data_IF_470207485308
#
_entry.id   IF_470207485308
#
_cell.length_a   1.000
_cell.length_b   1.000
_cell.length_c   1.000
_cell.angle_alpha   90.00
_cell.angle_beta   90.00
_cell.angle_gamma   90.00
#
_symmetry.space_group_name_H-M   'P 1'
#
loop_
_entity.id
_entity.type
_entity.pdbx_description
1 polymer ?
#
# COMPACT_ATOMS: atom_id res chain seq x y z
N UNK A 1 -64.32 -6.39 1.57
CA UNK A 1 -63.80 -6.27 2.64
C UNK A 1 -62.83 -6.96 2.14
N UNK A 2 -61.25 -7.29 2.60
CA UNK A 2 -60.68 -6.31 2.87
C UNK A 2 -58.95 -6.40 2.10
N UNK A 3 -58.74 -5.01 1.51
CA UNK A 3 -56.99 -4.78 1.52
C UNK A 3 -56.42 -5.89 1.44
N UNK A 4 -55.61 -6.47 -0.36
CA UNK A 4 -54.67 -6.69 -0.33
C UNK A 4 -53.62 -5.77 -0.48
N UNK A 5 -53.19 -5.83 0.77
CA UNK A 5 -51.83 -4.96 1.20
C UNK A 5 -50.45 -5.27 0.72
N UNK A 6 -50.31 -4.92 -0.54
CA UNK A 6 -49.32 -5.22 -1.21
C UNK A 6 -48.14 -4.61 -0.73
N UNK A 7 -47.36 -5.71 0.64
CA UNK A 7 -46.49 -4.55 1.68
C UNK A 7 -45.09 -5.32 0.04
N UNK A 8 -44.67 -4.39 -0.81
CA UNK A 8 -43.01 -5.06 -1.57
C UNK A 8 -42.20 -4.10 -0.83
N UNK A 9 -41.24 -4.91 -0.38
CA UNK A 9 -39.84 -4.06 0.38
C UNK A 9 -39.04 -4.26 -0.78
N UNK A 10 -38.69 -2.76 -1.15
CA UNK A 10 -37.40 -2.89 -1.85
C UNK A 10 -36.27 -2.83 -0.76
N UNK A 11 -35.69 -4.24 -1.62
CA UNK A 11 -34.48 -4.45 -1.25
C UNK A 11 -33.63 -3.71 -1.58
N UNK A 12 -32.82 -2.40 -1.67
CA UNK A 12 -31.59 -2.44 -1.37
C UNK A 12 -30.42 -3.34 -0.95
N UNK A 13 -30.17 -4.41 -1.78
CA UNK A 13 -29.30 -4.69 -1.07
C UNK A 13 -28.09 -3.78 -1.49
N UNK A 14 -27.01 -3.54 -0.01
CA UNK A 14 -26.23 -2.66 0.37
C UNK A 14 -25.00 -3.45 -0.08
N UNK A 15 -24.31 -3.21 -1.12
CA UNK A 15 -22.92 -3.86 -1.61
C UNK A 15 -21.86 -3.83 -0.63
N UNK A 16 -21.83 -4.42 0.43
CA UNK A 16 -20.32 -4.37 0.56
C UNK A 16 -19.47 -5.08 0.04
N UNK A 17 -18.62 -3.50 0.03
CA UNK A 17 -17.21 -4.03 -1.49
C UNK A 17 -16.63 -4.62 0.10
N UNK A 18 -15.75 -6.33 0.19
CA UNK A 18 -15.53 -6.68 0.90
C UNK A 18 -13.63 -6.39 0.27
N UNK A 19 -12.98 -5.31 1.05
CA UNK A 19 -11.75 -5.12 1.27
C UNK A 19 -10.96 -6.70 0.54
N UNK A 20 -9.85 -6.90 -0.25
CA UNK A 20 -9.07 -8.44 -0.53
C UNK A 20 -7.89 -8.22 0.00
N UNK A 21 -7.12 -9.35 0.57
CA UNK A 21 -5.38 -9.03 1.39
C UNK A 21 -5.22 -10.18 0.45
N UNK A 22 -3.62 -9.29 -0.73
CA UNK A 22 -2.82 -10.31 -0.95
C UNK A 22 -1.39 -10.18 -0.11
N UNK A 23 -0.78 -11.09 0.37
CA UNK A 23 0.31 -11.28 0.80
C UNK A 23 1.31 -12.11 -0.30
N UNK A 24 2.81 -11.26 -0.19
CA UNK A 24 3.46 -11.84 -1.09
C UNK A 24 4.82 -11.67 -0.05
N UNK A 25 5.79 -12.94 -0.21
CA UNK A 25 7.22 -13.13 0.49
C UNK A 25 8.17 -13.89 -0.72
N UNK A 26 8.92 -13.44 -0.95
CA UNK A 26 9.89 -13.67 -1.67
C UNK A 26 11.64 -13.51 -0.76
N UNK A 27 11.96 -15.15 -0.93
CA UNK A 27 13.18 -14.98 -0.19
C UNK A 27 14.15 -15.98 -1.24
N UNK A 28 14.01 -15.91 -2.06
CA UNK A 28 15.01 -16.60 -2.96
C UNK A 28 15.08 -16.06 -4.23
N UNK A 29 16.07 -16.03 -5.41
CA UNK A 29 15.88 -15.77 -6.61
C UNK A 29 16.66 -14.32 -6.86
N UNK A 30 17.22 -13.93 -5.73
CA UNK A 30 17.83 -12.60 -5.85
C UNK A 30 19.17 -12.73 -6.58
N UNK A 31 19.42 -11.31 -7.41
CA UNK A 31 20.59 -10.90 -8.18
C UNK A 31 21.34 -11.08 -6.99
N UNK A 32 22.69 -12.03 -7.47
CA UNK A 32 23.81 -11.86 -6.65
C UNK A 32 23.50 -12.36 -4.82
N UNK A 33 23.08 -12.88 -4.98
CA UNK A 33 21.96 -13.77 -3.49
C UNK A 33 21.85 -12.83 -2.59
N UNK A 34 21.31 -11.77 -3.04
CA UNK A 34 20.66 -10.56 -2.25
C UNK A 34 21.43 -9.77 -1.93
N UNK A 35 23.17 -9.59 -2.09
CA UNK A 35 24.29 -8.96 -1.42
C UNK A 35 24.08 -7.81 -1.90
N UNK A 36 23.92 -6.43 -0.97
CA UNK A 36 23.99 -4.96 -1.60
C UNK A 36 25.49 -4.78 -1.46
N UNK A 37 25.88 -4.34 -2.34
CA UNK A 37 27.67 -3.58 -2.51
C UNK A 37 27.67 -2.37 -1.72
N UNK A 38 28.86 -2.39 -0.81
CA UNK A 38 29.21 -1.30 0.25
C UNK A 38 29.88 -0.23 -0.54
N UNK A 39 29.05 0.71 0.11
CA UNK A 39 29.70 1.99 -0.95
C UNK A 39 29.50 2.46 -1.77
N UNK A 40 28.05 1.70 -2.31
CA UNK A 40 28.05 1.88 -3.56
C UNK A 40 26.63 2.53 -4.29
N UNK A 41 26.27 3.65 -4.47
CA UNK A 41 25.38 4.54 -5.07
C UNK A 41 23.84 3.50 -5.92
N UNK A 42 24.63 2.90 -6.77
CA UNK A 42 24.17 2.33 -7.70
C UNK A 42 23.62 0.75 -7.17
N UNK A 43 23.81 0.32 -5.76
CA UNK A 43 22.96 -0.35 -5.05
C UNK A 43 22.57 -2.15 -5.59
N UNK A 44 21.72 -2.68 -4.76
CA UNK A 44 21.09 -3.69 -5.59
C UNK A 44 19.70 -3.07 -5.81
N UNK A 45 19.42 -4.18 -6.50
CA UNK A 45 18.02 -3.70 -6.70
C UNK A 45 17.13 -5.85 -7.21
N UNK A 46 15.63 -5.68 -7.21
CA UNK A 46 14.79 -6.65 -7.36
C UNK A 46 13.95 -6.66 -7.91
N UNK A 47 12.99 -6.85 -9.07
CA UNK A 47 11.83 -6.42 -9.80
C UNK A 47 11.00 -7.43 -9.70
N UNK A 48 10.05 -7.58 -9.21
CA UNK A 48 8.82 -8.79 -9.24
C UNK A 48 7.80 -8.36 -9.93
N UNK A 49 6.61 -9.17 -10.78
CA UNK A 49 5.90 -8.56 -11.44
C UNK A 49 4.49 -9.95 -10.08
N UNK A 50 3.42 -8.55 -10.40
CA UNK A 50 2.30 -9.33 -9.48
C UNK A 50 1.12 -8.93 -10.67
N UNK A 51 0.09 -10.11 -11.00
CA UNK A 51 -0.58 -10.11 -12.15
C UNK A 51 -1.89 -10.96 -11.51
N UNK A 52 -2.97 -10.78 -11.81
CA UNK A 52 -4.35 -11.66 -11.49
C UNK A 52 -4.82 -11.42 -10.87
N UNK A 53 -4.88 -10.12 -10.38
CA UNK A 53 -5.53 -9.63 -9.46
C UNK A 53 -6.64 -8.26 -9.63
N UNK A 54 -7.69 -8.16 -8.95
CA UNK A 54 -8.61 -7.38 -9.38
C UNK A 54 -8.88 -6.05 -8.34
N UNK A 55 -9.51 -5.18 -8.66
CA UNK A 55 -9.31 -3.58 -8.08
C UNK A 55 -8.25 -2.61 -7.83
N UNK A 56 -8.32 -2.13 -6.88
CA UNK A 56 -7.25 -1.08 -6.75
C UNK A 56 -6.75 -1.03 -4.99
N UNK A 57 -5.67 -0.82 -5.00
CA UNK A 57 -4.82 -0.59 -3.66
C UNK A 57 -5.38 0.33 -2.59
N UNK A 58 -5.81 -0.34 -1.53
CA UNK A 58 -6.45 0.81 -0.45
C UNK A 58 -4.98 0.88 0.82
N UNK A 59 -4.15 -0.04 0.81
CA UNK A 59 -3.22 -0.17 1.53
C UNK A 59 -1.92 -1.08 1.14
N UNK A 60 -0.83 -0.56 1.51
CA UNK A 60 0.45 -0.99 1.52
C UNK A 60 1.19 -1.37 2.78
N UNK A 61 1.56 -2.80 3.04
CA UNK A 61 2.69 -2.64 3.99
C UNK A 61 3.75 -3.83 2.89
N UNK A 62 4.97 -3.45 3.75
CA UNK A 62 6.45 -3.75 3.19
C UNK A 62 7.32 -4.56 4.29
N UNK A 63 7.17 -5.68 4.31
CA UNK A 63 8.50 -6.62 5.06
C UNK A 63 9.72 -6.42 4.71
N UNK A 64 10.33 -6.48 5.05
CA UNK A 64 11.87 -6.54 4.74
C UNK A 64 12.81 -7.06 6.06
N UNK A 65 13.38 -8.29 5.77
CA UNK A 65 14.69 -8.66 5.96
C UNK A 65 15.66 -8.56 5.79
N UNK A 66 16.71 -8.34 6.50
CA UNK A 66 18.31 -8.16 5.98
C UNK A 66 19.05 -8.42 7.42
N UNK A 67 20.21 -8.95 7.03
CA UNK A 67 21.54 -9.38 7.11
C UNK A 67 22.60 -8.62 7.18
N UNK A 68 23.92 -8.59 8.21
CA UNK A 68 24.51 -7.89 8.49
C UNK A 68 24.37 -6.40 7.90
N UNK A 69 25.98 -5.80 7.26
CA UNK A 69 25.63 -4.28 7.42
C UNK A 69 25.43 -3.28 8.40
N UNK A 70 25.14 -2.46 8.05
CA UNK A 70 25.23 -0.97 8.80
C UNK A 70 23.82 -0.34 8.68
N UNK A 71 22.93 -0.53 9.49
CA UNK A 71 21.81 -0.18 8.75
C UNK A 71 21.64 1.73 8.63
N UNK A 72 22.78 2.44 9.52
CA UNK A 72 22.88 3.66 9.37
C UNK A 72 23.53 4.29 7.73
N UNK A 73 24.11 3.30 7.12
CA UNK A 73 24.16 3.26 5.62
C UNK A 73 23.67 3.66 4.57
N UNK A 74 22.16 3.00 5.22
CA UNK A 74 21.28 1.87 3.95
C UNK A 74 20.21 3.32 3.52
N UNK A 75 20.21 3.34 2.27
CA UNK A 75 19.17 4.13 1.36
C UNK A 75 18.03 2.78 0.72
N UNK A 76 16.68 2.77 0.84
CA UNK A 76 15.70 1.86 0.34
C UNK A 76 14.58 2.63 0.03
N UNK A 77 14.04 2.03 -1.00
CA UNK A 77 12.97 2.76 -1.82
C UNK A 77 12.37 1.33 -2.62
N UNK A 78 10.95 1.78 -2.48
CA UNK A 78 9.91 0.91 -3.32
C UNK A 78 9.41 1.66 -4.51
N UNK A 79 9.22 0.98 -5.72
CA UNK A 79 8.44 2.01 -6.75
C UNK A 79 7.21 0.76 -7.61
N UNK A 80 6.60 1.15 -8.03
CA UNK A 80 5.31 0.32 -8.41
C UNK A 80 4.56 1.92 -9.07
N UNK A 81 4.82 1.47 -10.54
CA UNK A 81 3.52 2.19 -11.55
C UNK A 81 4.21 3.60 -11.52
N UNK A 82 3.34 4.73 -10.85
CA UNK A 82 3.78 6.57 -10.18
C UNK A 82 3.74 6.05 -8.75
N UNK A 83 3.50 4.96 -8.02
CA UNK A 83 4.05 5.44 -6.46
C UNK A 83 5.61 5.08 -6.35
N UNK A 84 5.92 5.91 -5.36
CA UNK A 84 7.05 5.89 -4.79
C UNK A 84 7.53 5.95 -3.34
N UNK A 85 8.22 5.04 -2.56
CA UNK A 85 7.97 5.20 -1.06
C UNK A 85 9.77 4.99 -0.32
N UNK A 86 9.52 6.10 0.32
CA UNK A 86 11.08 5.94 0.50
C UNK A 86 11.03 5.34 2.00
N UNK A 87 11.83 4.30 2.10
CA UNK A 87 11.62 3.23 3.12
C UNK A 87 12.88 3.32 4.33
N UNK A 88 13.86 3.43 3.80
CA UNK A 88 15.25 3.39 4.70
C UNK A 88 16.08 5.24 4.33
N UNK A 89 16.40 5.46 5.73
CA UNK A 89 17.17 6.87 4.99
C UNK A 89 18.57 7.38 5.78
N UNK A 90 19.51 6.48 5.60
CA UNK A 90 20.45 6.61 6.56
C UNK A 90 20.20 6.52 8.15
N UNK A 91 19.16 5.67 8.50
CA UNK A 91 18.47 5.45 9.96
C UNK A 91 19.39 5.89 11.23
N UNK A 92 18.64 6.53 12.11
CA UNK A 92 19.54 7.63 12.87
C UNK A 92 20.52 8.71 12.73
N UNK A 93 20.69 8.91 11.36
CA UNK A 93 21.24 9.68 11.22
C UNK A 93 20.90 11.39 11.14
N UNK A 94 21.91 11.74 12.27
CA UNK A 94 21.57 13.08 12.31
C UNK A 94 22.46 14.87 12.66
N UNK A 95 22.46 15.52 13.09
CA UNK A 95 23.34 16.79 13.10
C UNK A 95 24.52 16.58 14.05
N UNK A 96 23.74 15.78 15.34
CA UNK A 96 24.64 15.30 16.58
C UNK A 96 25.26 13.11 16.03
N UNK A 97 24.33 12.82 15.59
CA UNK A 97 24.84 11.10 15.30
C UNK A 97 25.38 11.09 13.64
N UNK A 98 25.98 11.66 13.12
CA UNK A 98 26.99 11.91 11.63
C UNK A 98 26.25 10.27 10.93
N UNK A 99 26.39 9.23 11.41
CA UNK A 99 26.86 8.12 10.73
C UNK A 99 25.42 7.11 10.73
N UNK A 100 24.43 7.44 12.07
CA UNK A 100 23.55 6.93 12.15
C UNK A 100 23.44 5.41 12.84
N UNK A 101 22.46 4.97 12.86
CA UNK A 101 22.91 3.59 13.52
C UNK A 101 23.16 2.37 13.12
N UNK A 102 24.39 2.45 13.99
CA UNK A 102 25.36 0.84 13.57
C UNK A 102 24.66 -0.53 13.67
N UNK A 103 23.88 -1.04 14.13
CA UNK A 103 23.36 -2.27 14.36
C UNK A 103 23.08 -3.18 12.86
N UNK A 104 23.78 -4.34 12.84
CA UNK A 104 23.67 -4.96 11.85
C UNK A 104 22.13 -5.83 11.36
N UNK A 105 21.67 -5.79 10.40
CA UNK A 105 20.32 -6.51 10.13
C UNK A 105 19.27 -5.58 10.26
N UNK A 106 18.03 -5.57 9.84
CA UNK A 106 16.54 -5.03 9.88
C UNK A 106 15.68 -6.22 9.58
N UNK A 107 14.75 -6.46 10.49
CA UNK A 107 13.56 -7.43 10.35
C UNK A 107 12.37 -6.77 11.06
N UNK A 108 11.73 -5.96 9.41
CA UNK A 108 10.90 -5.29 10.01
C UNK A 108 9.64 -5.34 9.24
N UNK A 109 8.53 -4.72 9.45
CA UNK A 109 6.95 -4.32 8.52
C UNK A 109 7.01 -2.92 8.34
N UNK A 110 6.96 -2.27 7.13
CA UNK A 110 6.65 -0.69 6.84
C UNK A 110 5.16 -1.00 6.53
N UNK A 111 4.16 -0.21 7.57
CA UNK A 111 3.16 0.59 8.00
C UNK A 111 2.80 1.64 8.02
N UNK A 112 2.34 2.71 7.53
CA UNK A 112 2.32 4.00 6.75
C UNK A 112 1.27 4.31 8.29
N UNK A 113 0.74 3.56 8.97
CA UNK A 113 -0.16 3.80 10.61
C UNK A 113 0.49 3.12 11.73
N UNK A 114 2.28 2.57 11.20
CA UNK A 114 2.76 2.25 12.63
C UNK A 114 2.83 3.49 13.67
N UNK A 115 3.08 3.64 14.60
CA UNK A 115 3.61 4.56 15.67
C UNK A 115 5.00 5.55 15.87
N UNK A 116 5.55 4.65 15.20
CA UNK A 116 6.95 4.90 14.90
C UNK A 116 7.81 5.02 13.71
N UNK A 117 8.60 6.53 13.36
CA UNK A 117 9.37 6.46 12.51
C UNK A 117 10.74 5.43 12.04
N UNK A 118 10.71 4.57 11.33
CA UNK A 118 12.16 3.72 11.48
C UNK A 118 13.24 4.46 11.67
N UNK A 119 13.31 5.70 10.94
CA UNK A 119 15.09 6.98 11.55
C UNK A 119 15.07 6.85 12.96
N UNK A 120 13.90 6.86 14.18
CA UNK A 120 14.39 7.12 15.06
C UNK A 120 13.93 5.69 16.26
N UNK A 121 13.95 4.43 15.75
CA UNK A 121 14.08 3.44 16.15
C UNK A 121 14.95 3.12 17.39
N UNK A 122 15.70 3.93 17.72
CA UNK A 122 16.66 3.93 18.81
C UNK A 122 17.85 3.56 19.05
N UNK A 123 18.12 2.48 18.26
CA UNK A 123 19.82 1.59 17.58
C UNK A 123 20.23 0.70 19.08
N UNK A 124 19.42 0.52 19.87
CA UNK A 124 19.46 0.07 21.02
C UNK A 124 19.62 -1.76 20.55
N UNK A 125 19.30 -1.96 19.20
CA UNK A 125 19.23 -3.04 19.05
C UNK A 125 19.17 -3.47 17.21
N UNK A 126 18.76 -4.88 16.60
CA UNK A 126 18.19 -4.83 15.13
C UNK A 126 16.62 -4.21 15.33
N UNK A 127 16.36 -3.66 14.41
CA UNK A 127 14.49 -3.05 14.85
C UNK A 127 14.11 -4.23 13.91
N UNK A 128 12.85 -4.45 15.04
CA UNK A 128 11.91 -5.57 14.62
C UNK A 128 10.60 -5.10 15.07
N UNK A 129 9.29 -5.54 14.16
CA UNK A 129 8.15 -4.93 14.41
C UNK A 129 7.73 -4.33 13.36
N UNK A 130 6.79 -3.30 13.70
CA UNK A 130 6.00 -2.39 12.85
C UNK A 130 6.48 -0.99 12.59
N UNK A 131 7.05 -0.72 11.57
CA UNK A 131 7.52 0.91 11.27
C UNK A 131 7.04 1.58 10.68
N UNK A 132 6.67 3.20 10.52
CA UNK A 132 6.36 3.85 9.65
C UNK A 132 7.63 3.87 8.81
N UNK A 133 7.63 3.89 7.15
CA UNK A 133 8.76 3.92 6.30
C UNK A 133 9.79 5.31 6.74
N UNK A 134 10.76 5.70 6.68
CA UNK A 134 11.49 6.92 6.94
C UNK A 134 10.74 7.91 5.70
N UNK A 135 10.17 7.86 4.85
CA UNK A 135 9.45 8.69 3.79
C UNK A 135 10.21 9.84 3.52
N UNK A 136 11.95 10.38 4.07
CA UNK A 136 12.44 11.46 3.27
C UNK A 136 12.90 11.27 2.04
N UNK A 137 12.13 11.93 1.33
CA UNK A 137 12.53 12.51 -0.08
C UNK A 137 13.52 12.82 -0.53
N UNK A 138 14.69 13.06 0.53
CA UNK A 138 15.84 13.80 0.22
C UNK A 138 17.07 12.95 0.15
N UNK A 139 18.16 13.19 -0.60
CA UNK A 139 19.41 12.63 -1.09
C UNK A 139 20.18 12.04 0.30
N UNK A 140 20.48 10.83 1.05
CA UNK A 140 21.04 10.17 1.76
C UNK A 140 22.26 10.99 1.84
N UNK A 141 23.53 11.73 1.08
CA UNK A 141 24.35 12.12 1.11
C UNK A 141 24.11 13.53 1.67
N UNK A 142 23.05 14.19 1.56
CA UNK A 142 22.48 15.34 2.82
C UNK A 142 22.90 15.67 4.08
N UNK A 143 23.38 17.23 4.53
CA UNK A 143 23.73 17.27 5.97
C UNK A 143 22.65 16.59 6.82
N UNK A 144 23.25 15.52 7.75
CA UNK A 144 22.43 14.87 9.16
C UNK A 144 21.60 15.50 9.89
N UNK A 145 21.70 16.91 10.01
CA UNK A 145 20.55 17.93 10.06
C UNK A 145 19.43 18.04 9.03
N UNK A 146 19.82 18.31 8.15
CA UNK A 146 19.21 18.49 6.52
C UNK A 146 18.19 17.25 6.57
N UNK A 147 18.79 15.81 6.63
CA UNK A 147 18.37 14.66 6.69
C UNK A 147 17.04 14.82 7.83
N UNK A 148 17.90 14.71 8.99
CA UNK A 148 16.90 14.72 9.97
C UNK A 148 15.60 15.59 9.98
N UNK A 149 15.57 16.65 9.68
CA UNK A 149 14.77 17.34 9.86
C UNK A 149 13.86 18.08 8.65
N UNK A 150 14.11 16.86 7.89
CA UNK A 150 12.88 17.24 6.19
C UNK A 150 11.56 16.81 6.63
N UNK A 151 10.71 17.61 6.08
CA UNK A 151 8.98 17.62 6.08
C UNK A 151 9.24 15.87 5.67
N UNK A 152 8.45 15.41 6.11
CA UNK A 152 8.12 14.13 5.67
C UNK A 152 6.66 13.94 5.32
N UNK A 153 5.62 14.93 5.79
CA UNK A 153 4.12 15.24 5.65
C UNK A 153 3.81 14.93 4.52
N UNK A 154 4.81 15.71 3.55
CA UNK A 154 4.40 16.20 2.11
C UNK A 154 5.49 15.77 0.87
N UNK A 155 6.45 14.94 1.48
CA UNK A 155 7.27 13.98 0.83
C UNK A 155 6.82 13.35 -0.48
N UNK A 156 5.79 13.20 -0.27
CA UNK A 156 4.77 12.11 -1.58
C UNK A 156 5.94 10.64 -1.39
N UNK A 157 6.70 10.46 -0.65
CA UNK A 157 7.49 9.36 -0.71
C UNK A 157 7.00 8.13 0.48
N UNK A 158 5.44 8.22 0.80
CA UNK A 158 4.71 6.82 2.07
C UNK A 158 4.48 5.90 0.91
N UNK A 159 4.26 5.12 1.55
CA UNK A 159 3.65 3.93 1.09
C UNK A 159 1.68 3.98 0.81
N UNK A 160 1.34 4.94 1.19
CA UNK A 160 0.00 5.71 0.95
C UNK A 160 0.00 6.16 -0.61
N UNK A 161 1.54 6.17 -1.36
CA UNK A 161 1.87 6.95 -2.62
C UNK A 161 1.17 5.63 -3.72
N UNK A 162 0.90 4.32 -3.12
CA UNK A 162 0.71 3.26 -4.26
C UNK A 162 -0.93 3.19 -4.37
N UNK A 163 -1.79 3.50 -3.42
CA UNK A 163 -3.22 3.61 -3.30
C UNK A 163 -3.89 4.39 -4.31
N UNK A 164 -5.27 3.60 -4.95
CA UNK A 164 -5.50 4.31 -6.05
C UNK A 164 -4.99 3.59 -7.07
N UNK A 165 -4.16 2.71 -6.98
CA UNK A 165 -3.46 2.27 -8.52
C UNK A 165 -3.93 0.71 -8.60
N UNK A 166 -3.78 0.37 -9.88
CA UNK A 166 -3.74 -1.09 -9.73
C UNK A 166 -2.04 -2.31 -8.98
N UNK A 167 -2.42 -3.29 -8.81
CA UNK A 167 -1.80 -3.92 -7.84
C UNK A 167 -0.82 -4.73 -8.92
N UNK A 168 -1.55 -4.80 -10.20
CA UNK A 168 -0.72 -5.71 -11.27
C UNK A 168 0.27 -5.06 -11.77
N UNK A 169 1.49 -6.08 -12.42
CA UNK A 169 2.37 -4.69 -13.04
C UNK A 169 3.77 -5.34 -11.57
N UNK A 170 5.23 -4.32 -12.60
CA UNK A 170 6.68 -4.47 -11.67
C UNK A 170 6.67 -3.59 -10.44
N UNK A 171 6.83 -4.26 -9.12
CA UNK A 171 7.10 -3.55 -7.90
C UNK A 171 8.75 -3.99 -8.11
N UNK A 172 9.77 -2.84 -7.77
CA UNK A 172 11.19 -3.12 -7.81
C UNK A 172 11.19 -2.44 -6.16
N UNK A 173 12.15 -2.97 -5.22
CA UNK A 173 12.43 -2.85 -4.45
C UNK A 173 14.09 -2.31 -4.49
N UNK A 174 14.38 -1.29 -4.37
CA UNK A 174 15.44 -0.78 -4.31
C UNK A 174 16.49 -0.54 -3.00
N UNK A 175 18.00 -0.85 -2.75
CA UNK A 175 18.79 -0.71 -1.69
C UNK A 175 20.34 -0.68 -1.68
N UNK A 176 20.54 0.56 -1.51
CA UNK A 176 21.88 0.70 -1.67
C UNK A 176 22.42 0.97 -0.33
N UNK A 177 24.10 0.66 0.30
CA UNK A 177 24.69 1.08 1.39
C UNK A 177 25.45 2.05 0.33
N UNK A 178 25.10 3.28 1.03
CA UNK A 178 25.63 4.89 0.68
C UNK A 178 26.96 4.90 1.12
N UNK A 179 27.22 4.24 1.96
CA UNK A 179 28.78 4.27 3.06
C UNK A 179 29.85 3.39 3.01
N UNK A 180 30.52 3.53 2.34
CA UNK A 180 31.84 2.46 2.32
C UNK A 180 32.55 2.63 3.63
N UNK A 181 33.04 1.24 3.96
CA UNK A 181 34.32 0.91 5.08
C UNK A 181 33.84 -0.29 5.36
N UNK A 182 32.99 -1.04 5.09
CA UNK A 182 32.33 -2.04 6.11
C UNK A 182 32.05 -3.18 5.12
N UNK A 183 30.97 -4.28 5.74
CA UNK A 183 30.63 -5.33 4.98
C UNK A 183 29.44 -5.14 4.03
N UNK A 184 28.75 -5.26 3.10
CA UNK A 184 27.40 -4.50 2.62
C UNK A 184 26.30 -5.53 3.19
N UNK A 185 25.48 -5.22 3.29
CA UNK A 185 24.18 -6.03 4.15
C UNK A 185 23.26 -7.59 2.97
N UNK A 186 23.18 -8.02 3.39
CA UNK A 186 22.26 -9.09 2.55
C UNK A 186 20.92 -9.12 2.39
N UNK A 187 20.03 -9.02 1.54
CA UNK A 187 18.54 -9.15 1.42
C UNK A 187 18.16 -10.42 1.75
N UNK A 188 17.81 -11.06 2.65
CA UNK A 188 17.36 -12.29 3.40
C UNK A 188 15.30 -12.43 2.58
N UNK A 189 15.24 -11.60 2.62
CA UNK A 189 14.13 -11.85 2.23
C UNK A 189 12.82 -10.47 1.93
N UNK A 190 12.07 -9.98 1.15
CA UNK A 190 11.07 -8.90 1.57
C UNK A 190 9.67 -9.52 0.71
N UNK A 191 8.62 -8.75 0.88
CA UNK A 191 7.27 -8.90 0.47
C UNK A 191 6.33 -7.67 0.98
N UNK A 192 5.06 -8.19 0.26
CA UNK A 192 4.25 -6.88 0.15
C UNK A 192 2.84 -7.46 0.80
N UNK A 193 2.34 -6.73 1.72
CA UNK A 193 0.55 -7.30 1.98
C UNK A 193 -0.44 -5.66 1.54
N UNK A 194 -1.04 -6.25 0.51
CA UNK A 194 -1.93 -5.56 -0.49
C UNK A 194 -3.16 -5.66 0.26
N UNK A 195 -4.27 -4.29 0.62
CA UNK A 195 -5.19 -4.34 0.72
C UNK A 195 -6.00 -4.08 -0.83
N UNK A 196 -6.90 -4.55 -1.20
CA UNK A 196 -7.33 -4.27 -2.43
C UNK A 196 -8.96 -4.19 -1.96
N UNK A 197 -9.79 -2.54 -3.06
CA UNK A 197 -11.06 -2.79 -2.67
C UNK A 197 -10.96 -2.70 -4.20
N UNK A 198 -12.65 -4.00 -4.45
CA UNK A 198 -12.64 -4.16 -5.63
C UNK A 198 -13.50 -2.58 -6.21
N UNK A 199 -13.36 -2.41 -7.31
CA UNK A 199 -14.09 -1.58 -8.46
C UNK A 199 -15.47 -1.99 -9.03
N UNK A 200 -16.33 -1.59 -8.33
CA UNK A 200 -17.62 -2.02 -9.02
C UNK A 200 -17.87 -1.54 -10.46
N UNK A 201 -18.40 -2.60 -11.17
CA UNK A 201 -18.26 -2.80 -12.55
C UNK A 201 -19.41 -1.73 -13.12
N UNK A 202 -19.39 -1.01 -13.86
CA UNK A 202 -20.17 -0.36 -14.45
C UNK A 202 -21.77 -1.05 -15.15
N UNK A 203 -21.57 -2.25 -15.36
CA UNK A 203 -22.72 -3.30 -15.77
C UNK A 203 -23.22 -3.17 -13.96
N UNK A 204 -23.04 -3.92 -13.13
CA UNK A 204 -23.79 -3.85 -11.85
C UNK A 204 -24.64 -2.65 -11.49
N UNK A 205 -24.08 -1.25 -11.94
CA UNK A 205 -25.15 0.04 -11.36
C UNK A 205 -25.94 0.40 -12.52
N UNK A 206 -25.72 -0.44 -13.59
CA UNK A 206 -26.61 -0.42 -14.72
C UNK A 206 -27.95 -1.17 -14.39
N UNK A 207 -27.44 -2.33 -13.88
CA UNK A 207 -28.29 -3.47 -13.56
C UNK A 207 -29.41 -3.15 -12.53
N UNK A 208 -28.39 -2.41 -11.58
CA UNK A 208 -29.43 -1.90 -10.26
C UNK A 208 -30.00 -0.41 -10.81
N UNK A 209 -29.78 0.42 -11.80
CA UNK A 209 -30.89 0.73 -12.73
C UNK A 209 -31.75 0.37 -13.52
N UNK A 210 -31.64 -0.79 -14.44
CA UNK A 210 -32.54 -1.21 -15.06
C UNK A 210 -33.95 -1.93 -14.33
N UNK A 211 -33.08 -2.39 -12.96
CA UNK A 211 -34.02 -3.12 -11.73
C UNK A 211 -35.22 -1.90 -11.30
N UNK A 212 -34.66 -0.85 -11.41
CA UNK A 212 -35.35 0.24 -10.54
C UNK A 212 -36.50 0.92 -11.76
N UNK A 213 -35.74 1.43 -12.64
CA UNK A 213 -36.37 1.58 -13.79
C UNK A 213 -38.02 0.17 -14.54
N UNK A 214 -37.24 -0.35 -14.62
CA UNK A 214 -38.72 -1.99 -14.62
C UNK A 214 -39.55 -1.44 -13.65
N UNK A 215 -38.75 -1.78 -12.17
CA UNK A 215 -39.80 -1.41 -11.21
C UNK A 215 -41.03 -0.56 -11.01
N UNK A 216 -40.44 0.77 -11.13
CA UNK A 216 -41.17 1.90 -11.24
C UNK A 216 -41.89 1.80 -12.20
N UNK A 217 -41.85 1.37 -13.77
CA UNK A 217 -42.69 1.16 -14.86
C UNK A 217 -43.39 -0.02 -14.23
N UNK A 218 -43.25 -0.87 -14.19
CA UNK A 218 -45.07 -2.03 -13.76
C UNK A 218 -45.52 -1.37 -12.59
N UNK A 219 -45.03 -0.53 -11.64
CA UNK A 219 -45.51 0.00 -10.51
C UNK A 219 -46.73 1.20 -11.37
N UNK A 220 -46.42 1.28 -12.32
CA UNK A 220 -47.16 2.90 -12.82
C UNK A 220 -48.45 2.19 -13.51
N UNK A 221 -47.72 1.58 -14.01
CA UNK A 221 -48.88 0.59 -15.24
C UNK A 221 -50.38 -0.48 -14.01
N UNK A 222 -49.67 -0.42 -12.76
CA UNK A 222 -50.61 -1.39 -11.99
C UNK A 222 -51.40 -0.46 -11.31
N UNK A 223 -51.31 0.63 -11.11
CA UNK A 223 -51.73 2.12 -10.64
C UNK A 223 -52.55 2.38 -11.26
N UNK A 224 -52.71 2.96 -12.57
CA UNK A 224 -53.28 3.04 -13.95
C UNK A 224 -54.73 2.36 -13.55
N UNK A 225 -54.43 0.65 -13.73
CA UNK A 225 -55.48 -0.31 -14.14
C UNK A 225 -56.32 0.05 -12.94
N UNK A 226 -56.01 0.21 -11.39
CA UNK A 226 -56.26 0.19 -9.89
C UNK A 226 -57.54 1.54 -10.29
N UNK A 227 -57.06 2.66 -11.02
CA UNK A 227 -57.48 4.01 -11.26
C UNK A 227 -58.83 3.83 -11.99
N UNK A 228 -58.48 3.31 -13.34
CA UNK A 228 -59.31 3.51 -14.79
C UNK A 228 -60.49 2.62 -14.20
N UNK A 229 -60.76 1.41 -13.55
CA UNK A 229 -61.37 0.63 -13.11
C UNK A 229 -62.87 1.51 -12.13
N UNK A 230 -61.97 2.46 -11.59
CA UNK A 230 -63.23 3.46 -10.88
C UNK A 230 -63.83 4.19 -11.28
N UNK A 231 -63.39 4.71 -13.09
CA UNK A 231 -63.82 5.64 -13.45
C UNK A 231 -64.98 4.67 -14.10
N UNK A 232 -65.10 3.58 -15.12
CA UNK A 232 -65.62 3.12 -15.41
C UNK A 232 -67.20 2.62 -14.71
N UNK A 233 -67.35 2.90 -13.35
CA UNK A 233 -68.60 2.29 -12.65
C UNK A 233 -69.14 3.81 -12.06
N UNK A 234 -69.66 4.88 -13.02
CA UNK A 234 -70.54 6.05 -12.97
C UNK A 234 -71.59 5.60 -13.79
#
# INVERSE_FOLDING_TARGET
MKRILATMVLVLAGVTSRADTVTTNWSSGFTASGVIPDGNLAGWSDTRVIGGLSGLISDVNLSLTLSGGNNGDLYAYLVHSSGFAVLLNRVGRDGSNPFGYGNAGINVTFNDGAATDIHYYGGTGIPSGSFQPDARNISPLSSGATLAGFDRANSGAWLSSFTNQSANGSWTLFIADVVGGGTGPTVTSWGLSLDLVPVPEASQWAMCGAMAVFGAGYFWRVRKQVTGEKSARK
#
